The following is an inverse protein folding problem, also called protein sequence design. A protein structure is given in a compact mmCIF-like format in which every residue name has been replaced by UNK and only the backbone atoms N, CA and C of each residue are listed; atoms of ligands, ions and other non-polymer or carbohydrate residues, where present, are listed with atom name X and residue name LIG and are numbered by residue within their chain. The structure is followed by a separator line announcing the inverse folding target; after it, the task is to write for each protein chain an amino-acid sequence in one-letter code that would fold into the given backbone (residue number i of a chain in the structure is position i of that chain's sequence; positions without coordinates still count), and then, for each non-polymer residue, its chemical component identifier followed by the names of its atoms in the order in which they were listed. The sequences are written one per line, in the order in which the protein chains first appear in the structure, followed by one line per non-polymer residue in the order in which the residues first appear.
data_IF_258335132192
#
_entry.id   IF_258335132192
#
_cell.length_a   1.000
_cell.length_b   1.000
_cell.length_c   1.000
_cell.angle_alpha   90.00
_cell.angle_beta   90.00
_cell.angle_gamma   90.00
#
_symmetry.space_group_name_H-M   'P 1'
#
loop_
_entity.id
_entity.type
_entity.pdbx_description
1 polymer ?
#
# COMPACT_ATOMS: atom_id res chain seq x y z
N UNK A 1 22.90 -14.91 15.72
CA UNK A 1 21.63 -14.67 16.01
C UNK A 1 20.55 -15.41 16.48
N UNK A 2 20.33 -15.80 17.59
CA UNK A 2 18.99 -16.55 17.94
C UNK A 2 17.68 -16.36 18.15
N UNK A 3 17.10 -17.06 16.98
CA UNK A 3 15.11 -16.54 16.94
C UNK A 3 14.50 -17.00 18.18
N UNK A 4 13.81 -15.80 19.06
CA UNK A 4 12.75 -16.61 19.78
C UNK A 4 11.97 -17.49 18.75
N UNK A 5 11.48 -19.20 19.78
CA UNK A 5 10.38 -19.92 18.92
C UNK A 5 8.98 -19.27 18.63
N UNK A 6 8.82 -18.54 19.64
CA UNK A 6 7.23 -17.89 18.74
C UNK A 6 7.32 -16.34 18.77
N UNK A 7 8.36 -15.90 18.06
CA UNK A 7 8.49 -14.48 17.83
C UNK A 7 8.46 -14.79 16.07
N UNK A 8 7.83 -14.18 15.72
CA UNK A 8 7.58 -13.91 14.05
C UNK A 8 7.77 -12.63 13.71
N UNK A 9 8.22 -12.63 12.44
CA UNK A 9 9.11 -11.69 11.90
C UNK A 9 8.36 -11.83 10.34
N UNK A 10 7.53 -10.52 10.23
CA UNK A 10 6.45 -9.61 9.00
C UNK A 10 7.02 -8.73 8.10
N UNK A 11 7.15 -9.15 7.04
CA UNK A 11 8.18 -7.68 5.95
C UNK A 11 6.69 -6.55 5.55
N UNK A 12 6.92 -5.55 5.85
CA UNK A 12 6.23 -4.33 5.79
C UNK A 12 6.66 -3.94 4.13
N UNK A 13 5.41 -3.99 3.00
CA UNK A 13 5.97 -3.42 1.86
C UNK A 13 6.02 -2.07 1.06
N UNK A 14 6.52 -1.16 0.52
CA UNK A 14 6.78 0.17 0.28
C UNK A 14 5.48 0.45 0.26
N UNK A 15 5.19 1.86 0.01
CA UNK A 15 4.14 2.38 -0.57
C UNK A 15 3.90 3.87 -1.40
N UNK A 16 3.70 3.89 -2.63
CA UNK A 16 3.93 4.85 -3.33
C UNK A 16 2.59 5.12 -4.11
N UNK A 17 2.15 6.55 -3.96
CA UNK A 17 1.09 7.06 -4.58
C UNK A 17 0.70 8.06 -5.42
N UNK A 18 1.80 7.80 -6.28
CA UNK A 18 2.40 8.52 -7.67
C UNK A 18 3.65 9.68 -7.28
N UNK A 19 3.44 10.44 -8.89
CA UNK A 19 4.97 11.09 -9.29
C UNK A 19 3.89 12.30 -9.07
N UNK A 20 3.09 13.09 -9.00
CA UNK A 20 2.86 14.10 -9.02
C UNK A 20 2.18 15.05 -7.78
N UNK A 21 3.16 15.41 -7.07
CA UNK A 21 3.25 16.18 -5.72
C UNK A 21 1.87 16.44 -5.88
N UNK A 22 1.43 17.12 -5.03
CA UNK A 22 0.25 18.29 -4.87
C UNK A 22 -1.25 17.51 -5.79
N UNK A 23 -1.21 16.52 -6.12
CA UNK A 23 -2.23 16.20 -6.99
C UNK A 23 -3.67 16.62 -6.35
N UNK A 24 -3.59 16.85 -5.31
CA UNK A 24 -4.98 16.97 -4.69
C UNK A 24 -5.64 17.96 -4.67
N UNK A 25 -4.72 19.24 -5.39
CA UNK A 25 -4.91 20.56 -5.45
C UNK A 25 -5.72 20.70 -7.14
N UNK A 26 -5.35 19.29 -7.53
CA UNK A 26 -5.57 19.77 -8.92
C UNK A 26 -6.54 19.38 -9.12
N UNK A 27 -7.70 19.71 -10.25
CA UNK A 27 -9.16 19.77 -10.82
C UNK A 27 -10.12 19.95 -9.74
N UNK A 28 -10.16 20.36 -9.12
CA UNK A 28 -10.60 20.89 -8.28
C UNK A 28 -12.25 21.14 -7.96
N UNK A 29 -12.78 21.59 -9.46
CA UNK A 29 -14.20 22.14 -9.96
C UNK A 29 -14.46 20.44 -10.60
N UNK A 30 -13.71 19.81 -11.24
CA UNK A 30 -14.23 18.65 -12.07
C UNK A 30 -14.88 17.37 -11.10
N UNK A 31 -16.06 17.12 -11.96
CA UNK A 31 -17.28 16.35 -11.16
C UNK A 31 -16.37 14.89 -10.96
N UNK A 32 -15.39 14.69 -11.68
CA UNK A 32 -14.45 13.45 -11.22
C UNK A 32 -13.22 13.75 -10.81
N UNK A 33 -13.62 15.06 -9.20
CA UNK A 33 -12.38 14.91 -8.54
C UNK A 33 -12.10 13.80 -7.70
N UNK A 34 -12.91 13.16 -6.97
CA UNK A 34 -12.35 12.63 -6.02
C UNK A 34 -12.19 10.68 -6.62
N UNK A 35 -12.63 10.78 -8.04
CA UNK A 35 -12.12 9.68 -8.76
C UNK A 35 -10.59 9.92 -9.32
N UNK A 36 -10.39 10.97 -9.12
CA UNK A 36 -8.99 11.11 -9.28
C UNK A 36 -7.89 9.54 -9.19
N UNK A 37 -7.04 9.22 -10.25
CA UNK A 37 -5.88 8.09 -9.97
C UNK A 37 -4.42 9.20 -10.71
N UNK A 38 -3.50 8.41 -9.90
CA UNK A 38 -2.04 9.27 -9.95
C UNK A 38 -1.16 8.14 -10.19
N UNK A 39 -0.26 8.57 -11.46
CA UNK A 39 0.63 7.26 -12.46
C UNK A 39 2.01 7.17 -11.55
N UNK A 40 2.09 6.14 -11.33
CA UNK A 40 3.65 5.74 -10.59
C UNK A 40 3.98 5.63 -12.04
N UNK A 41 5.61 6.33 -12.26
CA UNK A 41 6.02 6.87 -13.60
C UNK A 41 7.66 5.40 -12.97
N UNK A 42 7.82 5.55 -11.85
CA UNK A 42 9.06 4.62 -11.80
C UNK A 42 8.42 2.93 -11.19
N UNK A 43 8.53 2.29 -12.24
CA UNK A 43 8.06 1.37 -12.72
C UNK A 43 8.66 0.64 -11.48
N UNK A 44 10.25 0.60 -11.46
CA UNK A 44 10.51 0.15 -10.47
C UNK A 44 9.98 -0.48 -8.40
N UNK A 45 8.96 1.03 -8.38
CA UNK A 45 8.71 0.67 -7.26
C UNK A 45 7.64 -0.87 -7.34
N UNK A 46 6.58 -0.86 -8.04
CA UNK A 46 6.24 -2.12 -8.80
C UNK A 46 7.20 -3.47 -8.64
N UNK A 47 8.03 -3.68 -9.57
CA UNK A 47 8.93 -4.44 -9.13
C UNK A 47 9.87 -5.09 -8.09
N UNK A 48 10.02 -4.36 -7.66
CA UNK A 48 10.85 -4.02 -6.44
C UNK A 48 9.60 -4.95 -5.67
N UNK A 49 8.52 -4.55 -5.46
CA UNK A 49 7.04 -4.94 -4.44
C UNK A 49 6.75 -6.37 -4.75
N UNK A 50 6.94 -6.94 -6.09
CA UNK A 50 6.82 -8.18 -6.64
C UNK A 50 7.82 -9.17 -5.79
N UNK A 51 9.05 -8.39 -5.96
CA UNK A 51 9.88 -9.59 -5.59
C UNK A 51 9.64 -9.84 -4.16
N UNK A 52 9.78 -8.74 -3.24
CA UNK A 52 9.77 -9.17 -2.43
C UNK A 52 8.24 -9.93 -1.38
N UNK A 53 7.29 -9.54 -2.37
CA UNK A 53 6.30 -10.16 -1.94
C UNK A 53 6.50 -12.13 -2.26
N UNK A 54 6.99 -12.11 -3.13
CA UNK A 54 7.36 -13.40 -3.17
C UNK A 54 8.65 -13.95 -2.73
N UNK A 55 9.31 -13.13 -2.24
CA UNK A 55 10.69 -13.58 -1.33
C UNK A 55 9.88 -13.79 0.13
N UNK A 56 9.40 -12.89 0.42
CA UNK A 56 8.40 -13.26 2.11
C UNK A 56 7.18 -14.54 1.64
N UNK A 57 6.47 -14.52 1.08
CA UNK A 57 5.67 -14.72 0.73
C UNK A 57 4.47 -14.89 1.65
N UNK A 58 3.54 -15.55 2.59
CA UNK A 58 2.57 -15.28 3.44
C UNK A 58 3.11 -13.85 4.41
N UNK A 59 4.56 -13.93 4.86
CA UNK A 59 4.79 -12.79 5.94
C UNK A 59 5.17 -11.58 5.23
N UNK A 60 4.62 -11.20 3.93
CA UNK A 60 4.63 -9.98 3.46
C UNK A 60 3.21 -9.52 3.58
N UNK A 61 3.24 -8.15 4.03
CA UNK A 61 2.09 -7.26 3.69
C UNK A 61 1.95 -6.47 2.83
N UNK A 62 1.20 -6.45 1.64
CA UNK A 62 1.32 -5.67 0.63
C UNK A 62 0.36 -4.12 0.81
N UNK A 63 1.26 -2.87 0.55
CA UNK A 63 0.80 -1.80 0.88
C UNK A 63 0.54 -1.08 -0.61
N UNK A 64 0.90 -1.36 -1.82
CA UNK A 64 0.97 -1.38 -2.28
C UNK A 64 -0.22 -1.78 -4.01
N UNK A 65 -0.22 -2.92 -3.46
CA UNK A 65 -1.38 -3.26 -4.38
C UNK A 65 -2.60 -3.00 -3.69
N UNK A 66 -3.04 -3.30 -2.84
CA UNK A 66 -4.16 -2.68 -2.57
C UNK A 66 -4.91 -1.45 -3.20
N UNK A 67 -3.98 -0.29 -3.26
CA UNK A 67 -4.33 0.94 -3.65
C UNK A 67 -4.23 1.39 -5.44
N UNK A 68 -3.12 0.04 -6.35
CA UNK A 68 -3.43 0.13 -7.51
C UNK A 68 -4.92 0.07 -8.11
N UNK A 69 -5.00 0.89 -9.19
CA UNK A 69 -6.52 0.84 -9.71
C UNK A 69 -6.00 0.12 -11.16
N UNK A 70 -4.80 0.00 -11.63
CA UNK A 70 -4.77 -0.65 -12.86
C UNK A 70 -2.94 -1.05 -12.46
N UNK A 71 -2.36 -1.16 -14.03
CA UNK A 71 -0.90 -1.68 -13.55
C UNK A 71 0.22 -0.57 -13.42
N UNK A 72 -0.25 0.51 -13.20
CA UNK A 72 0.72 1.67 -13.26
C UNK A 72 0.11 3.18 -12.39
N UNK A 73 -1.13 3.07 -12.01
CA UNK A 73 -2.04 4.07 -11.46
C UNK A 73 -2.57 3.67 -9.88
N UNK A 74 -2.14 4.44 -8.95
CA UNK A 74 -2.75 4.67 -7.75
C UNK A 74 -4.15 5.70 -7.52
N UNK A 75 -4.64 4.99 -6.44
CA UNK A 75 -6.18 5.50 -5.94
C UNK A 75 -5.14 6.82 -5.27
N UNK A 76 -6.09 8.13 -5.18
CA UNK A 76 -6.00 9.24 -4.47
C UNK A 76 -6.79 9.55 -3.33
N UNK A 77 -7.68 8.99 -3.55
CA UNK A 77 -9.04 9.75 -2.41
C UNK A 77 -9.35 7.77 -2.05
N UNK A 78 -10.02 7.58 -0.94
CA UNK A 78 -10.77 6.42 -0.33
C UNK A 78 -12.32 6.65 -1.00
N UNK A 79 -12.92 5.71 -0.61
CA UNK A 79 -14.09 5.97 -1.02
C UNK A 79 -15.12 6.77 -0.36
N UNK A 80 -15.01 7.00 0.61
CA UNK A 80 -15.64 8.26 1.68
C UNK A 80 -15.22 9.59 1.44
N UNK A 81 -14.18 10.04 0.07
CA UNK A 81 -13.83 11.05 -0.37
C UNK A 81 -12.33 12.02 0.29
N UNK A 82 -11.51 10.91 0.94
CA UNK A 82 -10.80 11.70 1.76
C UNK A 82 -9.24 11.65 1.35
N UNK A 83 -8.56 12.10 1.07
CA UNK A 83 -7.11 11.75 0.39
C UNK A 83 -6.39 11.08 0.91
N UNK A 84 -5.51 9.80 0.52
CA UNK A 84 -4.97 8.73 0.96
C UNK A 84 -3.65 8.87 1.64
N UNK A 85 -2.62 10.11 0.88
CA UNK A 85 -1.37 10.39 1.21
C UNK A 85 -1.64 12.28 0.25
N UNK A 86 -0.70 13.21 1.51
CA UNK A 86 -0.73 13.96 0.62
C UNK A 86 0.55 14.56 -0.50
N UNK A 87 1.53 13.58 0.52
CA UNK A 87 3.12 14.44 -0.42
C UNK A 87 3.17 12.80 -1.53
N UNK A 88 2.42 11.96 -1.86
CA UNK A 88 2.81 10.86 -2.44
C UNK A 88 3.69 9.27 -1.57
N UNK A 89 3.64 9.84 -0.61
CA UNK A 89 4.43 8.82 0.04
C UNK A 89 4.22 8.61 1.66
N UNK A 90 3.76 9.51 2.19
CA UNK A 90 3.11 9.52 4.00
C UNK A 90 1.61 9.19 3.59
N UNK A 91 0.99 8.30 4.54
CA UNK A 91 -0.27 8.44 5.04
C UNK A 91 -0.49 9.87 5.69
N UNK A 92 -2.18 9.59 5.15
CA UNK A 92 -2.78 11.03 5.98
C UNK A 92 -3.48 10.06 7.25
N UNK A 93 -4.17 10.47 8.16
CA UNK A 93 -4.68 9.69 9.15
C UNK A 93 -5.85 8.62 8.23
N UNK A 94 -6.80 9.60 7.69
CA UNK A 94 -7.67 8.71 6.85
C UNK A 94 -7.65 7.75 5.77
N UNK A 95 -5.54 7.91 5.32
CA UNK A 95 -5.24 6.68 4.54
C UNK A 95 -4.79 5.25 5.23
N UNK A 96 -4.39 5.77 6.51
CA UNK A 96 -4.04 4.92 7.97
C UNK A 96 -5.26 3.97 8.08
N UNK A 97 -6.16 4.55 8.00
CA UNK A 97 -7.77 4.43 8.27
C UNK A 97 -8.19 3.43 7.37
N UNK A 98 -8.01 3.85 6.13
CA UNK A 98 -8.70 2.65 4.91
C UNK A 98 -7.83 1.64 4.88
N UNK A 99 -6.35 1.81 4.99
CA UNK A 99 -5.83 0.67 5.01
C UNK A 99 -6.31 -0.45 6.32
N UNK A 100 -6.35 0.05 7.46
CA UNK A 100 -6.92 -0.44 8.14
C UNK A 100 -8.13 -1.52 8.43
N UNK A 101 -8.64 -0.75 7.42
CA UNK A 101 -10.31 -1.29 7.01
C UNK A 101 -10.21 -2.49 6.01
N UNK A 102 -9.54 -2.02 4.87
CA UNK A 102 -9.27 -3.23 4.00
C UNK A 102 -8.21 -4.17 3.83
N UNK A 103 -6.75 -4.18 4.90
CA UNK A 103 -6.24 -5.36 4.83
C UNK A 103 -6.95 -6.02 5.76
N UNK A 104 -6.48 -7.78 4.91
CA UNK A 104 -7.32 -8.86 5.48
C UNK A 104 -6.30 -9.65 7.13
N UNK A 105 -6.90 -8.46 7.99
CA UNK A 105 -5.84 -8.79 9.31
C UNK A 105 -6.04 -10.07 10.01
N UNK A 106 -7.29 -11.07 9.31
CA UNK A 106 -6.99 -12.85 9.75
C UNK A 106 -6.41 -13.34 9.10
N UNK A 107 -5.54 -12.57 7.94
CA UNK A 107 -5.27 -13.43 7.30
C UNK A 107 -3.86 -13.75 7.34
N UNK A 108 -3.20 -11.87 7.94
CA UNK A 108 -2.15 -11.51 8.68
C UNK A 108 -1.19 -12.37 9.47
N UNK A 109 -2.37 -12.16 10.42
CA UNK A 109 -2.23 -12.75 11.70
C UNK A 109 -2.20 -13.61 11.93
N UNK A 110 -2.63 -14.39 11.00
CA UNK A 110 -2.82 -16.06 10.98
C UNK A 110 -1.90 -16.93 11.73
N UNK A 111 -1.73 -18.01 12.20
CA UNK A 111 -0.68 -18.48 12.71
C UNK A 111 -0.39 -19.48 11.13
N UNK A 112 1.26 -19.21 11.42
CA UNK A 112 1.82 -20.20 10.08
C UNK A 112 2.76 -20.98 10.39
N UNK A 113 3.37 -21.54 9.48
CA UNK A 113 4.38 -22.37 9.72
C UNK A 113 5.89 -21.52 10.17
N UNK A 114 6.67 -21.48 11.34
CA UNK A 114 7.85 -20.87 10.79
C UNK A 114 8.51 -21.11 9.34
N UNK A 115 9.77 -20.09 9.09
CA UNK A 115 10.08 -19.92 8.41
C UNK A 115 11.18 -20.68 8.10
N UNK A 116 12.20 -21.01 9.43
CA UNK A 116 12.95 -21.73 9.22
C UNK A 116 13.28 -23.12 9.69
N UNK A 117 11.95 -23.93 9.78
CA UNK A 117 12.38 -25.20 9.81
C UNK A 117 12.85 -25.93 8.73
#
# INVERSE_FOLDING_TARGET
EKKKPNCKIMGIGTKNYGSCNGIIYKNRSSVDYFKQVAEIEDYGYILLNQQWKKAWGGDYIDLLTPAMTDQNHVRVFTDDNRYISQDCRHLTPAGAQWYAQILDWKNIFKEKQPRYQ
#
